data_IF_045265085181
#
_entry.id   IF_045265085181
#
_cell.length_a   1.000
_cell.length_b   1.000
_cell.length_c   1.000
_cell.angle_alpha   90.00
_cell.angle_beta   90.00
_cell.angle_gamma   90.00
#
_symmetry.space_group_name_H-M   'P 1'
#
loop_
_entity.id
_entity.type
_entity.pdbx_description
1 polymer ?
#
# COMPACT_ATOMS: atom_id res chain seq x y z
N UNK A 1 -0.26 50.28 26.02
CA UNK A 1 0.14 50.41 24.42
C UNK A 1 0.43 48.69 24.21
N UNK A 2 -0.50 48.24 23.70
CA UNK A 2 -0.59 47.15 23.09
C UNK A 2 -0.11 46.53 21.60
N UNK A 3 1.22 45.91 21.66
CA UNK A 3 1.60 45.31 20.28
C UNK A 3 0.38 44.45 20.00
N UNK A 4 -0.14 44.91 18.78
CA UNK A 4 -0.79 43.00 18.51
C UNK A 4 -0.12 42.43 16.79
N UNK A 5 0.12 41.31 17.38
CA UNK A 5 1.37 41.22 16.40
C UNK A 5 0.54 40.17 15.82
N UNK A 6 0.22 40.52 14.64
CA UNK A 6 -1.02 39.93 13.13
C UNK A 6 -0.01 38.39 12.59
N UNK A 7 -0.40 38.15 12.60
CA UNK A 7 -0.02 36.78 12.27
C UNK A 7 -1.11 36.24 11.03
N UNK A 8 -0.31 36.73 9.40
CA UNK A 8 -1.41 36.06 8.49
C UNK A 8 -1.23 34.67 8.14
N UNK A 9 -1.77 34.48 7.90
CA UNK A 9 -2.23 32.69 7.05
C UNK A 9 -1.09 32.34 6.33
N UNK A 10 -0.26 30.84 6.40
CA UNK A 10 0.64 30.70 5.78
C UNK A 10 0.05 30.28 4.64
N UNK A 11 -0.12 30.88 3.54
CA UNK A 11 -0.46 30.48 2.35
C UNK A 11 0.03 29.47 1.76
N UNK A 12 0.29 27.98 2.32
CA UNK A 12 0.79 26.84 1.38
C UNK A 12 0.44 26.92 0.19
N UNK A 13 1.27 27.08 -0.49
CA UNK A 13 0.87 27.05 -2.02
C UNK A 13 0.95 24.88 -2.18
N UNK A 14 -0.66 24.65 -2.53
CA UNK A 14 -0.69 23.50 -2.83
C UNK A 14 -0.95 22.90 -4.25
N UNK A 15 0.90 22.97 -4.22
CA UNK A 15 1.02 22.62 -5.90
C UNK A 15 -0.01 20.73 -6.09
N UNK A 16 -1.18 20.72 -6.72
CA UNK A 16 -1.13 19.30 -6.84
C UNK A 16 -0.24 18.57 -7.98
N UNK A 17 0.34 17.29 -7.61
CA UNK A 17 1.02 16.78 -7.91
C UNK A 17 0.50 16.48 -9.63
N UNK A 18 1.36 16.28 -10.35
CA UNK A 18 0.66 16.52 -11.91
C UNK A 18 0.94 14.98 -12.15
N UNK A 19 -0.10 14.62 -11.74
CA UNK A 19 -0.89 13.17 -12.14
C UNK A 19 -0.31 12.53 -13.34
N UNK A 20 0.58 13.07 -14.41
CA UNK A 20 0.88 12.45 -15.44
C UNK A 20 2.66 12.17 -14.79
N UNK A 21 3.22 12.44 -14.18
CA UNK A 21 4.34 12.14 -14.07
C UNK A 21 4.97 10.52 -13.68
N UNK A 22 5.12 9.60 -14.21
CA UNK A 22 5.49 8.28 -13.98
C UNK A 22 6.94 8.38 -13.05
N UNK A 23 6.02 7.82 -11.50
CA UNK A 23 6.88 7.85 -10.39
C UNK A 23 7.63 6.61 -10.25
N UNK A 24 6.74 4.91 -10.92
CA UNK A 24 6.50 3.89 -10.46
C UNK A 24 6.73 3.56 -12.47
N UNK A 25 7.72 2.45 -12.77
CA UNK A 25 7.35 2.22 -14.23
C UNK A 25 7.83 0.49 -14.19
N UNK A 26 7.11 -0.05 -14.42
CA UNK A 26 7.58 -1.62 -15.07
C UNK A 26 7.72 -1.91 -16.19
N UNK A 27 8.79 -2.21 -17.21
CA UNK A 27 9.17 -2.87 -18.88
C UNK A 27 9.15 -4.32 -18.64
N UNK A 28 8.27 -4.56 -19.31
CA UNK A 28 8.47 -6.33 -19.37
C UNK A 28 8.46 -7.18 -18.72
N UNK A 29 8.74 -7.02 -17.10
CA UNK A 29 8.66 -7.57 -15.95
C UNK A 29 8.21 -8.52 -15.75
N UNK A 30 9.76 -9.98 -15.73
CA UNK A 30 8.57 -11.57 -15.45
C UNK A 30 9.29 -11.66 -14.10
N UNK A 31 8.55 -12.58 -13.65
CA UNK A 31 9.50 -13.44 -12.73
C UNK A 31 9.25 -14.94 -12.14
N UNK A 32 10.10 -15.52 -12.73
CA UNK A 32 10.24 -17.04 -12.71
C UNK A 32 10.68 -17.94 -11.62
N UNK A 33 10.57 -18.98 -10.71
CA UNK A 33 11.05 -19.61 -9.83
C UNK A 33 11.26 -21.09 -10.52
N UNK A 34 12.34 -21.20 -9.35
CA UNK A 34 12.68 -22.95 -10.02
C UNK A 34 11.40 -23.83 -8.79
N UNK A 35 10.70 -24.81 -9.18
CA UNK A 35 10.03 -26.01 -8.40
C UNK A 35 10.43 -26.50 -7.47
N UNK A 36 10.42 -27.01 -5.94
CA UNK A 36 10.81 -27.55 -5.08
C UNK A 36 11.41 -29.23 -5.87
N UNK A 37 12.42 -29.42 -5.67
CA UNK A 37 12.96 -30.47 -6.17
C UNK A 37 13.26 -31.17 -7.38
N UNK A 38 12.65 -29.74 -8.43
CA UNK A 38 13.23 -30.61 -9.65
C UNK A 38 13.67 -29.33 -10.20
N UNK A 39 13.89 -29.22 -12.13
CA UNK A 39 14.54 -28.67 -12.78
C UNK A 39 13.59 -27.40 -13.13
N UNK A 40 12.47 -27.71 -13.09
CA UNK A 40 11.25 -26.67 -13.72
C UNK A 40 11.44 -25.65 -13.70
N UNK A 41 11.22 -24.81 -14.60
CA UNK A 41 10.94 -23.33 -13.63
C UNK A 41 9.30 -22.98 -14.10
N UNK A 42 9.00 -22.39 -13.54
CA UNK A 42 7.07 -21.86 -13.47
C UNK A 42 7.25 -20.38 -13.65
N UNK A 43 6.52 -19.76 -14.13
CA UNK A 43 6.96 -18.04 -13.95
C UNK A 43 5.30 -17.93 -13.06
N UNK A 44 5.97 -16.86 -12.18
CA UNK A 44 4.51 -16.31 -11.46
C UNK A 44 4.42 -15.01 -11.86
N UNK A 45 5.57 -14.24 -12.61
CA UNK A 45 5.06 -13.36 -13.17
C UNK A 45 4.95 -13.44 -14.55
N UNK A 46 3.86 -13.29 -15.59
CA UNK A 46 4.40 -12.86 -17.03
C UNK A 46 4.75 -11.46 -17.60
N UNK A 47 5.09 -11.15 -18.83
CA UNK A 47 5.18 -9.95 -18.93
C UNK A 47 4.83 -8.35 -18.35
N UNK A 48 4.69 -8.13 -17.44
CA UNK A 48 3.78 -6.58 -16.87
C UNK A 48 4.56 -5.44 -17.44
N UNK A 49 3.71 -4.73 -17.77
CA UNK A 49 4.17 -3.44 -18.16
C UNK A 49 2.96 -3.08 -17.44
N UNK A 50 3.70 -1.83 -16.70
CA UNK A 50 2.40 -0.85 -15.52
C UNK A 50 3.63 0.10 -15.01
N UNK A 51 2.27 1.50 -15.50
CA UNK A 51 3.67 2.81 -14.74
C UNK A 51 2.44 3.17 -13.55
N UNK A 52 2.89 3.79 -12.62
CA UNK A 52 2.36 4.66 -11.52
C UNK A 52 2.69 5.98 -11.62
N UNK A 53 1.87 6.68 -11.77
CA UNK A 53 2.08 8.33 -11.22
C UNK A 53 2.08 9.01 -10.12
N UNK A 54 2.99 10.09 -10.12
CA UNK A 54 3.53 10.17 -9.05
C UNK A 54 2.10 10.82 -8.22
N UNK A 55 2.19 10.58 -6.40
CA UNK A 55 0.93 10.47 -5.78
C UNK A 55 -0.55 10.21 -6.49
N UNK A 56 -0.60 9.06 -7.03
CA UNK A 56 -1.22 7.95 -7.56
C UNK A 56 -1.58 6.58 -6.29
N UNK A 57 -3.16 6.77 -6.12
CA UNK A 57 -3.19 5.36 -5.25
C UNK A 57 -3.82 4.25 -6.08
N UNK A 58 -3.08 3.51 -5.94
CA UNK A 58 -3.54 2.29 -7.06
C UNK A 58 -3.72 0.62 -6.16
N UNK A 59 -4.37 -0.01 -6.48
CA UNK A 59 -4.86 -1.19 -5.91
C UNK A 59 -4.70 -2.33 -7.32
N UNK A 60 -4.05 -3.52 -6.83
CA UNK A 60 -4.13 -4.78 -7.52
C UNK A 60 -5.11 -5.81 -6.63
N UNK A 61 -6.04 -6.53 -7.57
CA UNK A 61 -6.58 -7.30 -7.10
C UNK A 61 -6.23 -8.44 -8.07
N UNK A 62 -6.88 -9.81 -7.50
CA UNK A 62 -6.63 -11.10 -8.46
C UNK A 62 -6.51 -11.87 -7.43
N UNK A 63 -7.08 -13.80 -7.87
CA UNK A 63 -6.62 -14.83 -7.19
C UNK A 63 -5.54 -14.90 -6.42
N UNK A 64 -5.83 -15.84 -5.55
CA UNK A 64 -4.69 -16.37 -4.25
C UNK A 64 -4.08 -17.35 -5.63
N UNK A 65 -2.32 -16.95 -4.60
CA UNK A 65 -1.33 -16.82 -5.34
C UNK A 65 -0.89 -16.12 -7.02
N UNK A 66 -1.85 -15.89 -7.50
CA UNK A 66 -1.32 -15.22 -8.87
C UNK A 66 0.05 -14.64 -9.04
N UNK A 67 0.88 -14.12 -8.12
CA UNK A 67 1.75 -13.29 -8.23
C UNK A 67 1.88 -11.93 -7.74
N UNK A 68 0.84 -11.34 -6.89
CA UNK A 68 0.41 -10.11 -5.96
C UNK A 68 1.91 -9.91 -5.16
N UNK A 69 2.13 -10.44 -4.26
CA UNK A 69 3.32 -10.38 -3.16
C UNK A 69 4.53 -11.12 -4.37
N UNK A 70 5.06 -11.26 -5.07
CA UNK A 70 5.92 -11.33 -6.42
C UNK A 70 6.18 -9.96 -7.04
N UNK A 71 5.15 -9.36 -7.07
CA UNK A 71 4.94 -7.93 -7.93
C UNK A 71 5.69 -7.61 -7.09
N UNK A 72 5.06 -7.63 -5.78
CA UNK A 72 5.25 -6.10 -4.58
C UNK A 72 6.92 -6.86 -3.74
N UNK A 73 7.08 -7.64 -4.13
CA UNK A 73 8.44 -7.75 -3.86
C UNK A 73 9.94 -7.69 -4.70
N UNK A 74 9.14 -7.57 -6.18
CA UNK A 74 9.99 -6.44 -6.89
C UNK A 74 10.05 -4.99 -7.45
N UNK A 75 8.86 -4.71 -7.06
CA UNK A 75 8.59 -3.49 -6.85
C UNK A 75 9.09 -2.55 -5.47
N UNK A 76 9.11 -3.26 -4.10
CA UNK A 76 9.79 -2.74 -3.12
C UNK A 76 11.59 -3.32 -3.52
N UNK A 77 12.34 -4.24 -4.41
CA UNK A 77 13.47 -4.33 -4.72
C UNK A 77 14.15 -5.11 -3.91
N UNK A 78 13.56 -6.03 -3.00
CA UNK A 78 13.36 -7.33 -2.60
C UNK A 78 13.66 -8.60 -2.85
N UNK A 79 12.80 -8.69 -4.23
CA UNK A 79 13.42 -9.72 -5.42
C UNK A 79 13.57 -8.76 -6.61
N UNK A 80 14.79 -9.36 -7.39
CA UNK A 80 15.28 -8.79 -8.68
C UNK A 80 13.97 -9.10 -10.20
N UNK A 81 13.12 -8.51 -10.54
CA UNK A 81 13.03 -9.16 -11.95
C UNK A 81 13.68 -10.61 -12.69
N UNK A 82 13.31 -11.81 -13.22
CA UNK A 82 13.46 -12.57 -14.30
C UNK A 82 14.26 -12.03 -15.63
N UNK A 83 13.15 -11.39 -16.17
CA UNK A 83 13.49 -10.47 -17.35
C UNK A 83 12.87 -8.89 -17.47
N UNK A 84 13.26 -8.03 -17.75
CA UNK A 84 12.52 -6.89 -17.79
C UNK A 84 13.03 -6.05 -17.07
N UNK A 85 12.38 -4.69 -16.23
CA UNK A 85 13.12 -3.65 -15.33
C UNK A 85 12.48 -2.93 -14.68
N UNK A 86 12.33 -2.57 -13.29
CA UNK A 86 11.18 -1.61 -12.52
C UNK A 86 12.21 -0.23 -12.16
N UNK A 87 11.86 0.53 -12.40
CA UNK A 87 12.16 2.01 -12.20
C UNK A 87 11.52 3.08 -10.92
N UNK A 88 11.83 2.99 -10.21
CA UNK A 88 11.30 3.90 -9.43
C UNK A 88 11.84 5.97 -9.41
N UNK A 89 11.46 6.74 -9.48
CA UNK A 89 11.76 8.08 -9.75
C UNK A 89 12.98 8.01 -11.15
N UNK A 90 12.73 7.52 -12.26
CA UNK A 90 13.67 7.48 -12.97
C UNK A 90 15.14 6.49 -13.06
N UNK A 91 14.87 6.06 -11.69
CA UNK A 91 15.93 4.94 -11.49
C UNK A 91 15.83 3.49 -11.44
N UNK A 92 16.86 2.71 -11.75
CA UNK A 92 16.36 1.14 -11.95
C UNK A 92 16.24 0.77 -10.54
N UNK A 93 15.28 -0.24 -10.20
CA UNK A 93 15.58 -0.67 -8.44
C UNK A 93 16.36 -2.31 -9.16
N UNK A 94 17.73 -2.02 -8.14
CA UNK A 94 18.66 -2.98 -7.97
C UNK A 94 18.47 -3.79 -6.73
N UNK A 95 18.33 -2.62 -5.28
CA UNK A 95 18.19 -3.01 -4.30
C UNK A 95 16.87 -2.29 -3.44
N UNK A 96 16.47 -2.51 -2.07
CA UNK A 96 15.42 -1.77 -1.43
C UNK A 96 16.23 0.04 -1.54
N UNK A 97 15.07 0.19 -2.42
CA UNK A 97 15.95 2.28 -2.49
C UNK A 97 15.19 3.10 -1.51
N UNK A 98 15.53 4.04 -1.18
CA UNK A 98 15.21 5.04 -0.47
C UNK A 98 13.94 5.98 -0.60
N UNK A 99 13.03 5.71 0.33
CA UNK A 99 11.73 6.34 0.49
C UNK A 99 10.90 5.77 -0.24
N UNK A 100 11.22 4.10 -0.06
CA UNK A 100 10.42 3.06 -0.20
C UNK A 100 9.90 2.77 1.20
N UNK A 101 8.20 2.19 1.43
CA UNK A 101 8.10 1.74 2.57
C UNK A 101 6.93 0.42 2.26
N UNK A 102 7.09 -0.24 2.77
CA UNK A 102 6.40 -1.85 2.62
C UNK A 102 5.62 -2.30 4.00
N UNK A 103 4.26 -2.25 4.14
CA UNK A 103 3.35 -2.71 4.69
C UNK A 103 3.67 -4.47 4.45
N UNK A 104 3.63 -5.13 5.00
CA UNK A 104 3.37 -6.82 4.72
C UNK A 104 2.33 -7.20 5.58
N UNK A 105 1.59 -8.20 4.74
CA UNK A 105 0.76 -8.68 5.42
C UNK A 105 0.88 -9.38 6.51
N UNK A 106 1.97 -9.89 6.74
CA UNK A 106 2.19 -10.92 8.17
C UNK A 106 2.32 -9.46 9.26
N UNK A 107 2.21 -10.33 10.58
CA UNK A 107 2.77 -9.31 11.59
C UNK A 107 3.94 -9.17 11.33
N UNK A 108 4.47 -8.19 11.06
CA UNK A 108 6.24 -7.47 11.21
C UNK A 108 6.73 -6.82 12.30
N UNK A 109 5.68 -6.48 13.74
CA UNK A 109 6.37 -6.19 14.51
C UNK A 109 7.26 -6.73 15.48
N UNK A 110 8.44 -5.89 15.75
CA UNK A 110 9.27 -6.41 16.18
C UNK A 110 8.20 -6.92 17.70
N UNK A 111 8.90 -7.79 18.33
CA UNK A 111 7.84 -8.46 19.35
C UNK A 111 8.85 -8.06 20.85
N UNK A 112 10.09 -7.57 21.19
CA UNK A 112 10.69 -7.06 22.26
C UNK A 112 10.88 -5.49 22.42
N UNK A 113 10.02 -4.79 21.19
CA UNK A 113 9.89 -3.20 21.21
C UNK A 113 8.24 -3.23 22.03
N UNK A 114 8.27 -1.97 22.25
CA UNK A 114 6.91 -1.60 22.84
C UNK A 114 6.47 -1.15 21.73
N UNK A 115 5.02 -0.75 21.53
CA UNK A 115 4.26 -0.28 20.36
C UNK A 115 5.09 1.16 20.05
N UNK A 116 5.47 2.07 20.84
CA UNK A 116 5.84 2.95 20.80
C UNK A 116 7.66 3.16 19.99
N UNK A 117 8.37 2.25 20.47
CA UNK A 117 9.57 2.12 20.30
C UNK A 117 9.54 1.05 18.70
N UNK A 118 8.39 0.52 18.21
CA UNK A 118 8.08 -0.70 17.07
C UNK A 118 8.03 0.90 16.28
N UNK A 119 7.41 2.16 16.67
CA UNK A 119 6.88 3.08 15.53
C UNK A 119 8.43 3.80 15.76
N UNK A 120 8.74 4.12 16.67
CA UNK A 120 10.18 4.90 16.67
C UNK A 120 11.32 4.17 15.55
N UNK A 121 11.50 2.84 15.74
CA UNK A 121 12.78 2.32 15.10
C UNK A 121 13.42 2.94 14.36
N UNK A 122 12.09 3.29 13.19
CA UNK A 122 13.12 3.72 11.57
C UNK A 122 13.53 4.88 11.96
N UNK A 123 12.82 5.99 12.49
CA UNK A 123 13.23 7.31 12.63
C UNK A 123 14.26 7.57 13.37
N UNK A 124 14.56 6.66 14.83
CA UNK A 124 16.08 6.67 15.29
C UNK A 124 17.32 6.01 14.78
N UNK A 125 16.81 5.29 13.75
CA UNK A 125 17.94 4.47 12.74
C UNK A 125 18.23 5.26 12.00
N UNK A 126 17.58 6.42 11.18
CA UNK A 126 17.63 7.16 10.54
C UNK A 126 18.13 8.69 10.89
N UNK A 127 18.30 8.33 12.14
CA UNK A 127 19.08 9.68 12.43
C UNK A 127 18.36 10.90 13.09
N UNK A 128 16.91 11.16 13.19
CA UNK A 128 16.33 11.95 13.61
C UNK A 128 16.61 11.94 14.82
N UNK A 129 16.38 13.79 14.79
CA UNK A 129 16.19 14.00 16.71
C UNK A 129 15.29 13.52 17.15
N UNK A 130 15.43 13.66 18.70
CA UNK A 130 14.50 13.39 19.69
C UNK A 130 13.30 13.85 19.55
N UNK A 131 13.11 15.03 19.72
CA UNK A 131 12.16 15.96 19.97
C UNK A 131 11.25 15.68 18.32
N UNK A 132 11.94 15.42 16.99
CA UNK A 132 10.90 15.07 15.98
C UNK A 132 10.82 13.53 15.97
N UNK A 133 11.30 12.84 16.49
CA UNK A 133 10.87 11.55 17.32
C UNK A 133 9.88 11.59 17.74
N UNK A 134 9.87 12.03 18.76
CA UNK A 134 8.79 12.08 20.02
C UNK A 134 7.30 12.42 18.89
N UNK A 135 7.48 13.63 18.43
CA UNK A 135 7.17 14.47 17.45
C UNK A 135 5.94 13.35 16.60
N UNK A 136 6.32 13.08 15.75
CA UNK A 136 5.85 12.04 14.56
C UNK A 136 5.57 10.85 15.39
N UNK A 137 6.01 9.94 16.89
CA UNK A 137 5.52 8.91 17.02
C UNK A 137 4.25 9.31 18.05
N UNK A 138 3.88 10.65 18.42
CA UNK A 138 2.79 10.69 18.96
C UNK A 138 1.58 11.40 18.35
N UNK A 139 2.08 11.58 16.92
CA UNK A 139 1.12 11.82 16.00
C UNK A 139 0.29 10.36 15.74
N UNK A 140 1.16 9.39 15.34
CA UNK A 140 1.03 8.44 14.81
C UNK A 140 0.55 7.45 15.74
N UNK A 141 0.62 7.08 16.76
CA UNK A 141 0.03 6.59 17.97
C UNK A 141 -1.46 7.30 18.15
N UNK A 142 -1.66 8.47 17.81
CA UNK A 142 -3.14 9.45 17.65
C UNK A 142 -4.02 8.90 16.78
N UNK A 143 -3.51 8.79 15.46
CA UNK A 143 -3.91 8.59 14.37
C UNK A 143 -4.27 7.03 14.31
N UNK A 144 -3.72 6.11 14.37
CA UNK A 144 -3.70 4.58 14.84
C UNK A 144 -4.47 4.38 15.90
N UNK A 145 -5.30 5.38 16.70
CA UNK A 145 -5.76 4.76 18.19
C UNK A 145 -5.23 3.82 18.96
N UNK A 146 -3.70 4.07 18.99
CA UNK A 146 -2.82 3.24 19.88
C UNK A 146 -2.34 4.01 21.04
N UNK A 147 -2.77 5.35 21.45
CA UNK A 147 -2.04 6.03 22.51
C UNK A 147 -2.17 5.52 24.13
N UNK A 148 -3.19 4.71 24.00
CA UNK A 148 -3.30 3.71 25.22
C UNK A 148 -2.16 2.78 25.33
N UNK A 149 -2.01 1.97 24.69
CA UNK A 149 -1.23 1.21 23.93
C UNK A 149 0.31 1.27 24.24
N UNK A 150 0.74 2.65 24.35
CA UNK A 150 2.23 3.35 23.41
C UNK A 150 3.13 2.51 24.61
N UNK A 151 2.79 1.64 25.71
CA UNK A 151 3.70 1.55 26.41
C UNK A 151 3.61 -0.14 26.38
N UNK A 152 2.74 -0.93 25.71
CA UNK A 152 2.46 -2.21 25.32
C UNK A 152 3.28 -3.00 24.67
N UNK A 153 3.81 -4.30 24.64
CA UNK A 153 4.32 -5.29 23.66
C UNK A 153 3.28 -6.27 22.75
N UNK A 154 3.61 -6.35 21.07
CA UNK A 154 3.09 -6.77 20.36
C UNK A 154 2.14 -7.94 20.79
N UNK A 155 2.46 -9.28 21.80
CA UNK A 155 1.92 -10.31 21.92
C UNK A 155 0.60 -9.67 23.09
N UNK A 156 0.01 -8.42 23.58
CA UNK A 156 -0.75 -7.75 24.48
C UNK A 156 -1.77 -7.05 23.49
N UNK A 157 -1.19 -7.21 22.43
CA UNK A 157 -2.16 -6.54 21.49
C UNK A 157 -3.50 -7.82 20.71
N UNK A 158 -4.18 -7.08 20.21
CA UNK A 158 -5.41 -7.81 19.23
C UNK A 158 -4.32 -7.89 17.71
N UNK A 159 -4.81 -9.13 16.78
CA UNK A 159 -4.22 -8.99 15.25
C UNK A 159 -3.70 -7.60 14.95
N UNK A 160 -5.45 -7.02 14.70
CA UNK A 160 -5.31 -5.74 14.01
C UNK A 160 -4.66 -4.50 14.53
N UNK A 161 -4.75 -4.72 16.28
CA UNK A 161 -3.96 -3.43 16.31
C UNK A 161 -1.92 -3.65 16.14
N UNK A 162 -1.38 -5.11 16.25
CA UNK A 162 -0.45 -4.97 15.50
C UNK A 162 -0.40 -4.56 14.04
N UNK A 163 -1.25 -5.26 13.67
CA UNK A 163 -1.48 -4.62 11.91
C UNK A 163 -1.08 -2.62 11.94
N UNK A 164 -2.44 -2.44 12.85
CA UNK A 164 -1.87 -0.72 12.54
C UNK A 164 -0.45 -0.43 13.05
N UNK A 165 -0.02 -1.21 14.11
CA UNK A 165 1.43 -0.65 14.54
C UNK A 165 2.50 -0.71 13.40
N UNK A 166 2.36 -1.75 12.71
CA UNK A 166 3.05 -1.96 11.67
C UNK A 166 2.79 -1.05 9.92
N UNK A 167 1.50 -0.42 10.50
CA UNK A 167 1.59 0.63 9.06
C UNK A 167 2.10 2.14 9.59
N UNK A 168 2.02 2.08 11.07
CA UNK A 168 1.87 3.24 11.66
C UNK A 168 3.84 3.68 11.94
N UNK A 169 4.83 2.13 11.60
CA UNK A 169 5.87 2.25 11.74
C UNK A 169 6.46 3.03 10.48
N UNK A 170 5.72 2.31 9.24
CA UNK A 170 6.10 2.85 8.00
C UNK A 170 5.27 4.01 7.65
N UNK A 171 4.41 4.65 8.03
CA UNK A 171 3.98 5.98 7.73
C UNK A 171 4.75 7.10 8.07
N UNK A 172 5.18 6.90 9.46
CA UNK A 172 6.04 7.80 10.36
C UNK A 172 7.21 8.17 9.42
N UNK A 173 8.11 7.31 8.69
CA UNK A 173 9.49 7.27 8.05
C UNK A 173 9.09 8.29 7.10
N UNK A 174 7.54 8.73 6.20
CA UNK A 174 7.27 9.29 5.69
C UNK A 174 7.61 9.31 4.08
N UNK A 175 7.36 7.73 3.03
CA UNK A 175 7.94 7.38 2.35
C UNK A 175 7.16 8.32 1.11
N UNK A 176 8.23 7.81 0.09
CA UNK A 176 7.06 8.57 -1.15
C UNK A 176 6.56 7.51 -2.13
N UNK A 177 6.67 5.95 -1.77
CA UNK A 177 5.88 4.73 -2.16
C UNK A 177 5.94 3.85 -1.79
N UNK A 178 4.37 3.91 -1.10
CA UNK A 178 4.20 2.65 -0.14
C UNK A 178 3.27 1.72 -0.79
N UNK A 179 3.83 0.54 -0.38
CA UNK A 179 3.75 -0.89 -0.86
C UNK A 179 3.09 -1.53 0.39
N UNK A 180 1.66 -2.00 0.06
CA UNK A 180 0.73 -2.56 1.30
C UNK A 180 0.60 -4.20 0.80
N UNK A 181 0.69 -5.27 1.29
CA UNK A 181 0.07 -6.33 1.64
C UNK A 181 -0.70 -6.49 2.22
N UNK A 182 -2.30 -6.95 1.82
CA UNK A 182 -3.46 -7.16 2.77
C UNK A 182 -3.78 -6.49 3.78
N UNK A 183 -3.35 -4.79 4.06
CA UNK A 183 -3.11 -4.18 5.42
C UNK A 183 -4.10 -3.77 6.62
N UNK A 184 -5.48 -4.16 5.66
CA UNK A 184 -6.59 -4.37 6.16
C UNK A 184 -7.51 -6.04 6.77
N UNK A 185 -6.54 -7.05 6.22
CA UNK A 185 -7.23 -8.46 6.04
C UNK A 185 -7.37 -8.87 7.56
N UNK A 186 -7.26 -8.68 8.74
CA UNK A 186 -7.33 -8.49 10.31
C UNK A 186 -7.90 -7.81 10.70
N UNK A 187 -8.78 -6.93 10.01
CA UNK A 187 -10.13 -6.44 10.70
C UNK A 187 -11.28 -6.44 10.00
N UNK A 188 -12.57 -6.03 11.50
CA UNK A 188 -13.29 -5.56 10.68
C UNK A 188 -13.98 -5.24 9.55
N UNK A 189 -15.07 -5.13 8.88
CA UNK A 189 -15.92 -4.38 8.25
C UNK A 189 -15.65 -2.60 8.33
N UNK A 190 -15.89 -2.55 9.89
CA UNK A 190 -16.40 -1.17 10.21
C UNK A 190 -15.02 -0.58 10.81
N UNK A 191 -14.17 -1.33 11.07
CA UNK A 191 -12.61 -0.76 11.40
C UNK A 191 -11.95 -0.53 10.07
N UNK A 192 -12.24 -1.35 9.02
CA UNK A 192 -11.77 -1.23 7.63
C UNK A 192 -11.78 0.11 7.08
N UNK A 193 -13.13 0.02 7.11
CA UNK A 193 -13.48 1.58 6.61
C UNK A 193 -13.11 2.66 6.98
N UNK A 194 -13.13 2.81 8.26
CA UNK A 194 -12.41 3.77 8.95
C UNK A 194 -10.83 3.60 8.89
N UNK A 195 -10.17 3.03 9.25
CA UNK A 195 -8.75 3.03 8.79
C UNK A 195 -8.73 3.26 7.06
N UNK A 196 -9.27 3.08 6.54
CA UNK A 196 -9.11 3.39 4.93
C UNK A 196 -9.39 5.03 4.45
N UNK A 197 -10.31 5.74 5.46
CA UNK A 197 -10.77 7.04 5.75
C UNK A 197 -9.16 7.96 6.15
N UNK A 198 -8.86 7.25 7.24
CA UNK A 198 -7.40 7.40 7.90
C UNK A 198 -6.18 7.38 6.66
N UNK A 199 -6.24 6.62 6.11
CA UNK A 199 -5.08 6.41 5.02
C UNK A 199 -5.29 7.23 3.61
N UNK A 200 -6.19 7.38 3.25
CA UNK A 200 -6.94 8.88 2.68
C UNK A 200 -6.56 10.24 2.77
N UNK A 201 -7.20 10.13 3.91
CA UNK A 201 -6.37 11.48 4.52
C UNK A 201 -4.32 11.29 4.77
N UNK A 202 -3.92 10.25 4.99
CA UNK A 202 -2.31 10.46 5.09
C UNK A 202 -1.80 10.65 3.57
N UNK A 203 -2.57 10.05 2.46
CA UNK A 203 -2.21 10.08 1.24
C UNK A 203 -2.28 11.51 0.85
N UNK A 204 -3.56 12.12 1.65
CA UNK A 204 -3.50 13.30 0.73
C UNK A 204 -2.51 14.09 0.89
N UNK A 205 -2.14 14.48 2.74
CA UNK A 205 -1.27 14.97 3.61
C UNK A 205 0.37 14.92 2.83
N UNK A 206 0.69 13.61 2.49
CA UNK A 206 1.73 12.92 2.14
C UNK A 206 1.78 13.25 0.57
N UNK A 207 0.91 13.20 -0.60
CA UNK A 207 1.39 13.28 -1.77
C UNK A 207 2.14 11.96 -2.11
N UNK A 208 2.37 11.06 -1.66
CA UNK A 208 2.80 9.72 -1.53
C UNK A 208 2.29 8.65 -2.77
N UNK A 209 3.15 8.32 -3.47
CA UNK A 209 1.90 7.15 -4.43
C UNK A 209 2.10 5.75 -3.36
N UNK A 210 0.79 5.31 -3.98
CA UNK A 210 0.41 4.06 -2.95
C UNK A 210 0.13 3.04 -4.03
N UNK A 211 0.49 1.77 -3.78
CA UNK A 211 0.34 0.59 -4.20
C UNK A 211 -0.39 -0.46 -3.35
N UNK A 212 -1.47 -0.87 -3.68
CA UNK A 212 -2.58 -1.43 -2.65
C UNK A 212 -2.35 -2.99 -2.69
N UNK A 213 -2.41 -4.20 -2.39
CA UNK A 213 -2.48 -5.37 -2.76
C UNK A 213 -3.74 -5.53 -1.46
N UNK A 214 -5.12 -6.10 -2.60
CA UNK A 214 -5.66 -6.89 -1.61
C UNK A 214 -6.61 -7.86 -2.09
N UNK A 215 -7.58 -8.23 -1.50
CA UNK A 215 -8.46 -9.22 -1.77
C UNK A 215 -9.66 -9.04 -1.97
N UNK A 216 -9.97 -7.62 -1.16
CA UNK A 216 -11.28 -6.85 -0.97
C UNK A 216 -11.39 -6.05 -1.90
N UNK A 217 -12.74 -6.61 -2.53
CA UNK A 217 -13.01 -5.49 -4.23
C UNK A 217 -13.36 -4.02 -3.57
N UNK A 218 -14.24 -4.32 -2.47
CA UNK A 218 -14.40 -2.86 -2.16
C UNK A 218 -13.50 -1.75 -1.55
N UNK A 219 -12.18 -2.46 -0.94
CA UNK A 219 -11.20 -1.88 -0.69
C UNK A 219 -10.53 -0.99 -1.61
N UNK A 220 -10.26 -1.98 -2.89
CA UNK A 220 -9.83 -0.96 -4.26
C UNK A 220 -10.62 -0.64 -4.54
N UNK A 221 -11.92 -0.58 -4.99
CA UNK A 221 -12.83 0.43 -5.33
C UNK A 221 -13.30 1.42 -4.58
N UNK A 222 -12.90 1.45 -2.95
CA UNK A 222 -13.20 2.65 -2.65
C UNK A 222 -11.61 3.51 -2.38
N UNK A 223 -10.56 2.53 -2.25
CA UNK A 223 -9.33 3.80 -2.20
C UNK A 223 -8.83 4.15 -3.37
N UNK A 224 -8.92 3.93 -4.38
CA UNK A 224 -7.92 4.08 -5.43
C UNK A 224 -8.46 4.54 -6.42
N UNK A 225 -7.43 5.22 -7.20
CA UNK A 225 -7.87 5.89 -8.20
C UNK A 225 -7.81 4.91 -9.86
N UNK A 226 -7.01 3.64 -9.55
CA UNK A 226 -7.22 2.79 -10.69
C UNK A 226 -7.05 1.74 -9.38
N UNK A 227 -7.77 0.39 -10.86
CA UNK A 227 -7.51 -1.17 -9.89
C UNK A 227 -7.39 -2.11 -10.82
N UNK A 228 -6.20 -2.18 -10.98
CA UNK A 228 -5.56 -3.46 -12.01
C UNK A 228 -6.18 -5.10 -11.44
N UNK A 229 -6.43 -5.45 -12.34
CA UNK A 229 -6.78 -7.14 -12.49
C UNK A 229 -6.03 -7.99 -12.50
N UNK A 230 -5.57 -8.94 -11.75
CA UNK A 230 -4.25 -9.95 -12.25
C UNK A 230 -5.21 -11.18 -12.61
N UNK A 231 -4.41 -11.47 -13.92
CA UNK A 231 -5.13 -13.40 -13.76
C UNK A 231 -4.31 -14.18 -12.98
N UNK A 232 -5.17 -15.29 -12.83
CA UNK A 232 -4.49 -16.48 -12.59
C UNK A 232 -2.85 -16.70 -13.25
N UNK A 233 -2.08 -17.40 -12.95
CA UNK A 233 -0.87 -17.84 -12.52
C UNK A 233 -0.74 -18.26 -14.16
N UNK A 234 0.52 -17.73 -15.10
CA UNK A 234 1.10 -16.38 -14.18
C UNK A 234 0.45 -14.94 -14.61
N UNK A 235 0.50 -14.21 -13.25
CA UNK A 235 0.02 -13.24 -13.06
C UNK A 235 0.08 -12.34 -14.34
N UNK A 236 -0.54 -11.41 -15.05
CA UNK A 236 -0.71 -10.77 -15.97
C UNK A 236 -1.68 -9.48 -15.62
N UNK A 237 -1.70 -8.45 -15.46
CA UNK A 237 -3.15 -7.53 -15.82
C UNK A 237 -3.59 -7.95 -16.68
N UNK A 238 -5.04 -8.10 -16.61
CA UNK A 238 -6.30 -8.30 -17.78
C UNK A 238 -7.08 -7.05 -17.71
N UNK A 239 -6.91 -6.72 -16.41
CA UNK A 239 -8.01 -5.28 -16.87
C UNK A 239 -7.40 -3.89 -15.72
N UNK A 240 -7.67 -2.57 -16.43
CA UNK A 240 -7.34 -1.37 -15.01
C UNK A 240 -8.59 -0.74 -15.48
N UNK A 241 -9.11 -0.65 -14.35
CA UNK A 241 -10.29 0.00 -14.01
C UNK A 241 -10.02 1.50 -13.33
N UNK A 242 -10.65 2.18 -13.95
CA UNK A 242 -10.41 3.91 -13.28
C UNK A 242 -11.55 3.98 -12.29
N UNK A 243 -11.75 4.33 -11.41
CA UNK A 243 -12.46 5.03 -10.61
C UNK A 243 -13.04 6.01 -10.74
N UNK A 244 -12.46 6.67 -11.31
CA UNK A 244 -12.78 8.47 -11.35
C UNK A 244 -13.60 9.25 -10.06
N UNK A 245 -13.12 8.58 -8.63
CA UNK A 245 -13.10 9.47 -7.73
C UNK A 245 -12.35 10.46 -7.55
N UNK A 246 -12.32 11.91 -7.32
CA UNK A 246 -12.09 12.96 -6.38
C UNK A 246 -10.64 12.78 -5.13
N UNK A 247 -9.80 13.53 -5.34
CA UNK A 247 -9.00 13.30 -4.92
C UNK A 247 -9.36 13.07 -2.96
N UNK A 248 -10.69 14.09 -2.56
CA UNK A 248 -10.97 14.23 -1.54
C UNK A 248 -11.95 13.33 -0.82
N UNK A 249 -12.10 12.09 -1.88
CA UNK A 249 -13.18 10.72 -1.41
C UNK A 249 -13.01 10.40 -0.03
N UNK A 250 -13.52 9.80 0.49
CA UNK A 250 -14.23 9.07 1.66
C UNK A 250 -14.60 7.64 1.48
N UNK A 251 -14.71 7.20 2.65
CA UNK A 251 -15.78 5.78 2.89
C UNK A 251 -17.14 5.93 2.34
N UNK A 252 -17.76 7.31 2.03
CA UNK A 252 -19.09 8.13 1.33
C UNK A 252 -19.13 7.01 0.43
N UNK A 253 -18.48 7.06 -0.60
CA UNK A 253 -18.14 6.86 -1.68
C UNK A 253 -18.99 5.48 -2.08
N UNK A 254 -18.94 4.67 -0.67
CA UNK A 254 -19.86 3.31 -0.69
C UNK A 254 -20.85 3.39 -0.99
N UNK A 255 -21.74 4.16 -0.35
CA UNK A 255 -23.02 4.40 -0.71
C UNK A 255 -23.67 5.03 -2.47
N UNK A 256 -22.66 4.89 -3.56
CA UNK A 256 -23.30 5.88 -4.28
C UNK A 256 -23.36 4.81 -5.25
N UNK A 257 -23.94 4.93 -6.69
CA UNK A 257 -24.10 3.94 -7.53
C UNK A 257 -22.74 3.38 -8.15
N UNK A 258 -22.34 4.76 -8.31
CA UNK A 258 -20.42 4.04 -9.42
C UNK A 258 -19.63 3.04 -8.21
N UNK A 259 -19.75 3.19 -7.21
CA UNK A 259 -19.18 2.26 -6.36
C UNK A 259 -19.51 0.48 -7.03
N UNK A 260 -21.06 0.86 -6.72
CA UNK A 260 -21.92 -0.72 -7.31
C UNK A 260 -21.49 -0.65 -8.19
N UNK A 261 -21.44 -0.14 -9.64
CA UNK A 261 -20.43 -0.40 -10.91
C UNK A 261 -19.40 -1.00 -10.90
N UNK A 262 -18.39 0.09 -10.12
CA UNK A 262 -17.11 -0.83 -10.30
C UNK A 262 -16.81 -2.28 -9.60
N UNK A 263 -17.27 -1.83 -8.39
CA UNK A 263 -17.54 -3.84 -7.99
C UNK A 263 -17.73 -4.25 -8.77
N UNK A 264 -18.83 -4.28 -9.44
CA UNK A 264 -19.45 -5.48 -10.42
C UNK A 264 -19.01 -5.49 -11.51
N UNK A 265 -18.25 -4.52 -12.29
CA UNK A 265 -16.91 -4.90 -13.00
C UNK A 265 -15.39 -5.74 -12.52
N UNK A 266 -15.28 -5.18 -11.53
CA UNK A 266 -14.11 -5.98 -10.64
C UNK A 266 -14.56 -7.41 -10.45
N UNK A 267 -15.53 -7.74 -10.02
CA UNK A 267 -16.30 -9.25 -9.46
C UNK A 267 -16.63 -10.25 -10.53
N UNK A 268 -16.86 -9.26 -12.03
CA UNK A 268 -16.84 -9.98 -13.29
C UNK A 268 -15.88 -10.38 -13.81
N UNK A 269 -14.54 -9.84 -13.87
CA UNK A 269 -13.02 -10.12 -14.55
C UNK A 269 -12.86 -10.96 -13.30
N UNK A 270 -12.78 -10.59 -11.73
CA UNK A 270 -11.81 -11.82 -10.85
C UNK A 270 -12.59 -13.09 -10.90
N UNK A 271 -13.70 -12.87 -11.32
CA UNK A 271 -14.79 -14.61 -11.35
C UNK A 271 -14.42 -15.48 -11.65
N UNK A 272 -13.93 -15.11 -13.28
CA UNK A 272 -13.60 -15.65 -14.33
C UNK A 272 -12.54 -16.47 -14.36
N UNK A 273 -11.17 -15.62 -13.41
CA UNK A 273 -9.66 -16.26 -13.18
C UNK A 273 -10.15 -16.94 -12.15
N UNK A 274 -10.61 -16.82 -11.08
CA UNK A 274 -11.04 -17.56 -9.27
C UNK A 274 -11.42 -18.86 -9.93
N UNK A 275 -12.76 -18.67 -11.18
CA UNK A 275 -12.86 -20.20 -11.38
C UNK A 275 -11.80 -21.10 -12.14
N UNK A 276 -10.82 -20.22 -12.47
CA UNK A 276 -9.75 -21.13 -13.72
C UNK A 276 -9.25 -22.39 -12.57
N UNK A 277 -8.59 -21.04 -11.33
CA UNK A 277 -8.29 -21.59 -10.60
C UNK A 277 -9.18 -22.65 -9.72
N UNK A 278 -9.95 -22.88 -9.59
CA UNK A 278 -10.91 -23.93 -8.42
C UNK A 278 -10.85 -25.39 -10.06
N UNK A 279 -10.88 -24.76 -10.81
CA UNK A 279 -11.13 -25.90 -12.08
C UNK A 279 -9.70 -26.62 -12.43
N UNK A 280 -8.60 -26.23 -11.65
CA UNK A 280 -7.38 -27.01 -12.22
C UNK A 280 -6.96 -27.90 -11.24
N UNK A 281 -7.80 -27.79 -9.80
CA UNK A 281 -7.57 -28.44 -8.76
C UNK A 281 -8.39 -30.08 -8.75
N UNK A 282 -8.71 -30.01 -10.12
CA UNK A 282 -9.46 -31.70 -9.97
C UNK A 282 -8.37 -32.89 -11.13
#
# INVERSE_FOLDING_TARGET
MTIALKGGPVETLRVAPDSRTPHVTLNQVTRSFKKAGTREMFAALGPIDLTLNKGEFFSVVGPSGCGKSTLMDVLSGLARPTSGEVMFEGKVISSVPDGVGVVFQEDASFPWLTVRDNIAFGLRRSGVDGPEVERRVAYALGFMGLRDFAGAYPAQLSGGMRQRVCIARTLVMQPRLILMDEPFGALDQQTRLLMGDELLRLWRETSATVLLITHALDEAAMLSDRVGVMSSRPGLFIDMVETGWDRDRDSRVVSTPRFGEINARLWEKLRVETMKVMGTQH
#
